data_IF_113703981039
#
_entry.id   IF_113703981039
#
_cell.length_a   1.000
_cell.length_b   1.000
_cell.length_c   1.000
_cell.angle_alpha   90.00
_cell.angle_beta   90.00
_cell.angle_gamma   90.00
#
_symmetry.space_group_name_H-M   'P 1'
#
loop_
_entity.id
_entity.type
_entity.pdbx_description
1 polymer ?
#
# COMPACT_ATOMS: atom_id res chain seq x y z
N UNK A 1 -0.78 -6.57 22.01
CA UNK A 1 -0.02 -7.07 23.38
C UNK A 1 1.56 -7.96 22.51
N UNK A 2 2.40 -7.75 22.98
CA UNK A 2 3.95 -7.94 22.57
C UNK A 2 4.03 -9.19 23.96
N UNK A 3 4.44 -9.69 23.07
CA UNK A 3 5.04 -11.30 24.38
C UNK A 3 6.27 -11.80 23.36
N UNK A 4 7.19 -12.35 24.28
CA UNK A 4 8.77 -12.52 23.80
C UNK A 4 8.72 -13.69 24.47
N UNK A 5 9.66 -14.65 23.95
CA UNK A 5 10.17 -16.01 24.15
C UNK A 5 11.43 -15.83 24.16
N UNK A 6 12.53 -15.96 24.32
CA UNK A 6 14.31 -16.34 24.03
C UNK A 6 14.38 -16.78 22.59
N UNK A 7 14.66 -16.71 22.10
CA UNK A 7 15.46 -17.69 20.61
C UNK A 7 14.78 -17.42 19.80
N UNK A 8 13.45 -17.22 19.96
CA UNK A 8 12.23 -16.99 17.95
C UNK A 8 11.96 -15.75 18.58
N UNK A 9 11.89 -14.59 17.23
CA UNK A 9 11.63 -13.51 17.18
C UNK A 9 10.27 -12.98 17.54
N UNK A 10 10.19 -11.45 17.64
CA UNK A 10 9.05 -10.91 18.17
C UNK A 10 7.59 -11.42 17.26
N UNK A 11 6.80 -11.72 17.43
CA UNK A 11 5.59 -12.02 16.48
C UNK A 11 4.27 -10.46 17.34
N UNK A 12 4.06 -9.67 15.78
CA UNK A 12 3.22 -8.68 16.19
C UNK A 12 1.67 -9.54 16.72
N UNK A 13 0.96 -9.53 17.69
CA UNK A 13 -0.35 -10.34 17.78
C UNK A 13 -1.55 -9.48 17.10
N UNK A 14 -2.30 -9.99 16.03
CA UNK A 14 -3.35 -9.11 15.54
C UNK A 14 -4.67 -8.69 16.70
N UNK A 15 -4.96 -7.38 16.76
CA UNK A 15 -6.37 -7.67 17.63
C UNK A 15 -7.47 -8.38 16.79
N UNK A 16 -8.05 -9.19 17.48
CA UNK A 16 -8.98 -9.95 17.30
C UNK A 16 -10.61 -9.04 17.29
N UNK A 17 -11.16 -8.77 15.90
CA UNK A 17 -12.49 -7.94 15.39
C UNK A 17 -12.86 -8.13 16.97
N UNK A 18 -13.54 -7.25 17.42
CA UNK A 18 -14.74 -7.04 18.61
C UNK A 18 -16.26 -7.67 18.20
N UNK A 19 -16.65 -8.77 18.86
CA UNK A 19 -17.73 -9.06 19.09
C UNK A 19 -19.01 -8.46 18.42
N UNK A 20 -19.87 -8.68 18.27
CA UNK A 20 -20.97 -8.52 17.14
C UNK A 20 -21.52 -7.57 17.92
N UNK A 21 -22.11 -8.14 19.17
CA UNK A 21 -23.06 -7.50 20.01
C UNK A 21 -22.40 -5.95 20.74
N UNK A 22 -20.49 -5.95 20.86
CA UNK A 22 -20.36 -5.05 21.68
C UNK A 22 -20.07 -4.00 20.17
N UNK A 23 -20.00 -4.46 18.91
CA UNK A 23 -19.85 -3.74 17.76
C UNK A 23 -20.96 -2.58 17.92
N UNK A 24 -22.42 -3.42 17.74
CA UNK A 24 -23.53 -2.79 17.81
C UNK A 24 -23.84 -1.80 18.93
N UNK A 25 -23.59 -2.15 20.05
CA UNK A 25 -23.60 -1.25 21.14
C UNK A 25 -22.69 -0.04 21.25
N UNK A 26 -21.45 -0.32 20.86
CA UNK A 26 -20.71 0.84 21.18
C UNK A 26 -20.74 1.76 19.25
N UNK A 27 -21.40 1.07 18.33
CA UNK A 27 -21.78 1.92 17.39
C UNK A 27 -23.36 2.71 17.80
N UNK A 28 -24.41 2.08 18.38
CA UNK A 28 -25.37 2.97 18.86
C UNK A 28 -24.97 3.98 19.99
N UNK A 29 -23.74 3.92 21.05
CA UNK A 29 -23.49 4.98 21.50
C UNK A 29 -23.12 6.38 20.78
N UNK A 30 -22.61 5.73 19.28
CA UNK A 30 -22.12 6.60 18.62
C UNK A 30 -22.88 7.73 17.96
N UNK A 31 -24.17 6.74 17.39
CA UNK A 31 -25.84 7.55 17.13
C UNK A 31 -25.81 8.35 17.66
N UNK A 32 -25.83 7.75 19.18
CA UNK A 32 -26.74 8.71 20.18
C UNK A 32 -26.02 10.05 20.70
N UNK A 33 -25.07 10.05 21.10
CA UNK A 33 -24.20 11.24 20.92
C UNK A 33 -24.26 12.23 19.85
N UNK A 34 -23.93 11.93 18.48
CA UNK A 34 -24.13 12.44 17.18
C UNK A 34 -25.59 12.93 17.26
N UNK A 35 -26.58 12.40 17.65
CA UNK A 35 -27.61 12.81 17.48
C UNK A 35 -28.34 14.10 18.53
N UNK A 36 -27.41 13.95 19.60
CA UNK A 36 -27.68 14.88 20.53
C UNK A 36 -26.97 16.22 20.30
N UNK A 37 -25.86 15.78 19.32
CA UNK A 37 -25.39 17.03 19.24
C UNK A 37 -25.86 17.83 17.84
N UNK A 38 -26.88 17.47 17.09
CA UNK A 38 -27.36 17.74 15.87
C UNK A 38 -29.05 18.46 16.59
N UNK A 39 -29.41 17.61 17.46
CA UNK A 39 -30.60 18.66 18.11
C UNK A 39 -30.05 19.57 19.27
N UNK A 40 -28.68 19.93 19.46
CA UNK A 40 -27.87 20.54 19.91
C UNK A 40 -27.43 21.68 18.86
N UNK A 41 -27.77 21.67 17.84
CA UNK A 41 -27.41 22.47 16.75
C UNK A 41 -28.80 23.22 16.24
N UNK A 42 -29.88 22.66 17.09
CA UNK A 42 -30.63 23.16 16.68
C UNK A 42 -32.16 22.72 15.37
N UNK A 43 -31.72 21.53 15.11
CA UNK A 43 -31.85 20.43 13.58
C UNK A 43 -32.95 19.93 14.00
N UNK A 44 -34.21 20.11 13.51
CA UNK A 44 -35.17 19.22 13.21
C UNK A 44 -35.06 18.13 13.10
N UNK A 45 -36.06 17.04 13.19
CA UNK A 45 -36.27 15.72 13.10
C UNK A 45 -36.21 15.33 11.62
N UNK A 46 -37.18 16.25 10.95
CA UNK A 46 -36.86 16.00 9.53
C UNK A 46 -35.83 16.69 9.50
N UNK A 47 -34.88 17.62 9.62
CA UNK A 47 -33.19 17.62 8.95
C UNK A 47 -32.32 17.05 8.96
N UNK A 48 -32.42 16.37 10.48
CA UNK A 48 -31.66 15.28 10.97
C UNK A 48 -32.10 13.94 10.22
N UNK A 49 -33.18 13.52 9.86
CA UNK A 49 -34.22 12.50 9.19
C UNK A 49 -33.28 12.31 7.02
N UNK A 50 -33.33 14.14 7.20
CA UNK A 50 -32.58 14.23 6.00
C UNK A 50 -30.99 14.28 5.30
N UNK A 51 -30.14 14.39 6.65
CA UNK A 51 -29.12 14.14 6.88
C UNK A 51 -28.45 13.06 6.78
N UNK A 52 -29.57 12.14 7.63
CA UNK A 52 -29.25 10.43 7.90
C UNK A 52 -29.05 9.95 6.25
N UNK A 53 -30.18 10.66 5.39
CA UNK A 53 -30.63 9.60 4.24
C UNK A 53 -29.60 10.33 3.20
N UNK A 54 -29.13 11.32 3.07
CA UNK A 54 -27.93 11.58 2.53
C UNK A 54 -26.92 10.74 2.82
N UNK A 55 -26.36 10.87 4.08
CA UNK A 55 -25.04 10.17 4.32
C UNK A 55 -25.08 8.48 4.26
N UNK A 56 -26.75 8.09 4.36
CA UNK A 56 -26.83 6.40 3.37
C UNK A 56 -26.51 6.65 2.31
N UNK A 57 -27.17 7.92 1.39
CA UNK A 57 -27.01 7.58 -0.24
C UNK A 57 -25.31 7.97 -0.22
N UNK A 58 -24.64 8.38 -0.01
CA UNK A 58 -23.20 8.78 -0.02
C UNK A 58 -22.80 7.10 0.36
N UNK A 59 -23.02 6.57 0.88
CA UNK A 59 -22.25 5.54 1.70
C UNK A 59 -23.60 3.95 0.42
N UNK A 60 -23.92 3.94 0.26
CA UNK A 60 -24.72 3.51 -0.92
C UNK A 60 -23.96 3.81 -1.90
N UNK A 61 -23.52 4.74 -2.52
CA UNK A 61 -22.87 4.87 -4.10
C UNK A 61 -21.13 4.63 -3.32
N UNK A 62 -21.01 4.63 -2.49
CA UNK A 62 -19.46 3.68 -1.97
C UNK A 62 -19.62 2.58 -2.31
N UNK A 63 -21.27 1.74 -2.60
CA UNK A 63 -21.21 0.30 -2.60
C UNK A 63 -20.29 -0.70 -3.66
N UNK A 64 -19.71 0.43 -4.20
CA UNK A 64 -18.38 -0.41 -5.25
C UNK A 64 -17.45 -0.20 -5.22
N UNK A 65 -17.16 -0.06 -4.39
CA UNK A 65 -15.32 -0.22 -4.08
C UNK A 65 -14.77 -0.62 -4.79
N UNK A 66 -14.12 0.26 -5.71
CA UNK A 66 -13.02 -0.90 -6.77
C UNK A 66 -12.44 -1.68 -6.33
N UNK A 67 -12.32 -2.92 -7.03
CA UNK A 67 -10.48 -3.67 -6.64
C UNK A 67 -9.30 -2.84 -7.49
N UNK A 68 -8.84 -2.38 -6.84
CA UNK A 68 -7.41 -1.58 -6.89
C UNK A 68 -6.58 -2.97 -6.88
N UNK A 69 -5.18 -3.18 -7.04
CA UNK A 69 -4.56 -3.85 -7.60
C UNK A 69 -3.16 -3.79 -7.99
N UNK A 70 -1.71 -4.08 -7.21
CA UNK A 70 -0.35 -3.91 -7.73
C UNK A 70 -0.16 -5.01 -7.81
N UNK A 71 0.62 -5.04 -9.24
CA UNK A 71 0.83 -6.45 -9.37
C UNK A 71 2.26 -6.30 -9.75
N UNK A 72 3.19 -7.75 -9.08
CA UNK A 72 4.83 -7.51 -9.67
C UNK A 72 5.28 -9.20 -8.62
N UNK A 73 6.80 -8.80 -9.09
CA UNK A 73 7.28 -10.50 -8.94
C UNK A 73 7.66 -10.46 -7.60
N UNK A 74 7.47 -9.69 -6.79
CA UNK A 74 8.03 -9.76 -5.08
C UNK A 74 7.23 -9.02 -4.56
N UNK A 75 7.02 -9.77 -3.46
CA UNK A 75 5.68 -8.92 -2.11
C UNK A 75 6.14 -8.25 -1.61
N UNK A 76 7.58 -7.61 -1.03
CA UNK A 76 7.82 -6.26 -0.86
C UNK A 76 7.85 -5.38 -1.44
N UNK A 77 8.50 -5.77 -2.26
CA UNK A 77 8.11 -4.33 -3.13
C UNK A 77 6.78 -3.66 -4.08
N UNK A 78 5.84 -5.09 -3.93
CA UNK A 78 4.49 -5.00 -4.47
C UNK A 78 4.09 -4.28 -2.85
N UNK A 79 4.09 -4.06 -1.71
CA UNK A 79 3.89 -3.90 -0.50
C UNK A 79 3.95 -2.56 -0.70
N UNK A 80 5.33 -2.37 -0.88
CA UNK A 80 5.98 -0.67 -0.71
C UNK A 80 5.10 0.30 -2.02
N UNK A 81 5.03 -0.55 -3.14
CA UNK A 81 4.48 0.82 -3.98
C UNK A 81 2.54 0.22 -4.04
N UNK A 82 2.29 -0.30 -3.62
CA UNK A 82 0.89 -0.52 -2.99
C UNK A 82 0.60 0.62 -1.74
N UNK A 83 1.16 0.47 -0.86
CA UNK A 83 1.10 1.67 0.16
C UNK A 83 1.12 3.27 -0.25
N UNK A 84 2.43 3.25 -1.26
CA UNK A 84 2.29 4.98 -1.68
C UNK A 84 1.35 5.10 -2.53
N UNK A 85 0.83 4.13 -3.66
CA UNK A 85 -0.25 4.36 -4.79
C UNK A 85 -1.46 4.60 -3.40
N UNK A 86 -1.81 3.75 -2.84
CA UNK A 86 -3.21 3.56 -1.96
C UNK A 86 -3.02 5.28 -0.98
N UNK A 87 -1.66 5.55 -0.66
CA UNK A 87 -1.96 6.94 0.01
C UNK A 87 -1.84 8.11 -0.78
N UNK A 88 -1.82 7.81 -1.92
CA UNK A 88 -1.84 9.18 -3.23
C UNK A 88 -3.39 8.75 -3.52
N UNK A 89 -3.83 7.98 -3.85
CA UNK A 89 -5.14 7.85 -4.08
C UNK A 89 -5.99 7.54 -2.85
N UNK A 90 -5.44 7.93 -1.84
CA UNK A 90 -6.55 7.37 -0.62
C UNK A 90 -7.51 6.42 -1.01
N UNK A 91 -7.08 5.29 -1.59
CA UNK A 91 -7.43 3.87 -1.40
C UNK A 91 -6.99 2.53 -1.24
N UNK A 92 -7.71 1.59 -0.59
CA UNK A 92 -6.70 -0.02 -0.45
C UNK A 92 -6.53 -0.09 -1.84
N UNK A 93 -5.14 -0.70 -1.68
CA UNK A 93 -4.15 -1.34 -2.80
C UNK A 93 -4.24 -2.56 -2.65
N UNK A 94 -4.27 -3.66 -2.98
CA UNK A 94 -3.99 -5.34 -2.83
C UNK A 94 -2.35 -5.57 -3.50
N UNK A 95 -2.14 -5.68 -2.77
CA UNK A 95 -0.42 -5.82 -3.32
C UNK A 95 -0.16 -7.30 -3.47
N UNK A 96 -0.18 -8.03 -4.91
CA UNK A 96 -0.71 -8.94 -5.50
C UNK A 96 0.56 -9.59 -6.47
N UNK A 97 1.09 -10.95 -6.19
CA UNK A 97 2.50 -11.28 -6.41
C UNK A 97 2.03 -11.58 -8.46
N UNK A 98 2.99 -11.65 -9.54
CA UNK A 98 2.79 -12.16 -10.15
C UNK A 98 2.20 -13.37 -10.66
N UNK A 99 2.69 -14.52 -9.65
CA UNK A 99 2.40 -15.72 -9.64
C UNK A 99 1.10 -16.19 -9.12
N UNK A 100 0.18 -15.24 -8.95
CA UNK A 100 -1.18 -15.01 -8.26
C UNK A 100 -2.22 -14.05 -9.02
N UNK A 101 -1.68 -13.44 -10.05
CA UNK A 101 -2.72 -12.33 -10.66
C UNK A 101 -3.90 -13.11 -10.79
N UNK A 102 -3.69 -14.58 -11.54
CA UNK A 102 -4.69 -14.58 -12.53
C UNK A 102 -6.41 -15.08 -11.20
N UNK A 103 -5.82 -15.10 -9.92
CA UNK A 103 -7.02 -15.20 -9.43
C UNK A 103 -7.76 -13.39 -8.91
N UNK A 104 -6.85 -12.69 -9.60
CA UNK A 104 -7.79 -11.28 -9.72
C UNK A 104 -7.88 -10.70 -10.70
N UNK A 105 -8.92 -11.19 -11.94
CA UNK A 105 -9.20 -11.07 -13.23
C UNK A 105 -10.69 -10.40 -12.62
N UNK A 106 -11.39 -10.49 -11.20
CA UNK A 106 -12.35 -9.79 -10.97
C UNK A 106 -11.57 -7.72 -10.55
N UNK A 107 -10.58 -7.75 -10.72
CA UNK A 107 -9.72 -6.43 -10.42
C UNK A 107 -10.52 -5.60 -11.15
N UNK A 108 -10.74 -4.19 -11.02
CA UNK A 108 -11.03 -2.97 -11.98
C UNK A 108 -10.00 -2.06 -12.28
N UNK A 109 -8.89 -2.14 -11.45
CA UNK A 109 -7.52 -1.48 -11.69
C UNK A 109 -6.31 -2.44 -11.46
N UNK A 110 -5.43 -2.67 -12.30
CA UNK A 110 -3.88 -3.17 -11.85
C UNK A 110 -2.92 -1.79 -12.02
N UNK A 111 -2.30 -1.80 -11.12
CA UNK A 111 -0.88 -1.08 -11.11
C UNK A 111 0.41 -2.34 -11.66
N UNK A 112 0.74 -1.61 -12.48
CA UNK A 112 2.37 -3.24 -12.98
C UNK A 112 3.58 -1.99 -12.44
N UNK A 113 4.94 -2.24 -12.73
CA UNK A 113 6.14 -1.92 -13.10
C UNK A 113 6.44 -1.80 -14.72
N UNK A 114 6.46 -1.00 -15.26
CA UNK A 114 7.07 -0.80 -16.79
C UNK A 114 7.45 -2.82 -17.38
N UNK A 115 8.55 -2.70 -16.53
CA UNK A 115 9.15 -3.98 -17.01
C UNK A 115 8.17 -5.45 -17.13
N UNK A 116 7.07 -5.29 -16.39
CA UNK A 116 6.20 -6.37 -16.58
C UNK A 116 4.53 -5.80 -16.99
N UNK A 117 4.91 -4.78 -17.62
CA UNK A 117 3.55 -4.41 -18.34
C UNK A 117 2.92 -5.16 -19.26
N UNK A 118 3.40 -5.57 -20.23
CA UNK A 118 2.87 -6.36 -21.17
C UNK A 118 2.45 -7.82 -20.50
N UNK A 119 3.11 -8.57 -19.72
CA UNK A 119 2.29 -9.79 -19.50
C UNK A 119 1.19 -9.83 -18.76
N UNK A 120 1.12 -8.65 -17.94
CA UNK A 120 -0.10 -8.46 -17.23
C UNK A 120 -1.16 -8.01 -17.49
N UNK A 121 -0.86 -7.24 -19.25
CA UNK A 121 -2.03 -6.54 -19.83
C UNK A 121 -2.51 -8.21 -20.50
N UNK A 122 -1.74 -9.18 -20.82
CA UNK A 122 -1.99 -10.43 -21.35
C UNK A 122 -2.98 -11.39 -20.64
N UNK A 123 -2.97 -11.14 -19.35
CA UNK A 123 -3.17 -12.31 -18.28
C UNK A 123 -4.36 -12.01 -17.46
N UNK A 124 -4.27 -10.13 -17.69
CA UNK A 124 -5.97 -9.43 -17.11
C UNK A 124 -6.29 -8.78 -18.02
N UNK A 125 -6.95 -9.14 -19.47
CA UNK A 125 -7.13 -8.55 -20.36
C UNK A 125 -8.36 -7.50 -20.20
N UNK A 126 -9.26 -7.55 -18.67
CA UNK A 126 -10.33 -7.22 -18.67
C UNK A 126 -10.48 -6.02 -17.91
N UNK A 127 -9.13 -5.80 -16.81
CA UNK A 127 -9.22 -4.51 -15.84
C UNK A 127 -8.20 -3.86 -16.71
N UNK A 128 -8.44 -2.63 -16.07
CA UNK A 128 -7.93 -1.29 -16.68
C UNK A 128 -6.33 -1.05 -16.12
N UNK A 129 -5.36 -1.48 -16.82
CA UNK A 129 -4.08 -2.00 -16.46
C UNK A 129 -3.31 -0.67 -16.79
N UNK A 130 -2.40 -0.20 -15.99
CA UNK A 130 -1.46 0.88 -15.47
C UNK A 130 -0.01 0.29 -15.25
N UNK A 131 0.49 0.66 -16.58
CA UNK A 131 2.23 0.78 -15.80
C UNK A 131 2.29 2.04 -15.16
N UNK A 132 3.90 2.17 -14.67
CA UNK A 132 4.22 2.59 -13.65
C UNK A 132 6.04 2.52 -13.68
N UNK A 133 6.34 3.73 -13.06
CA UNK A 133 8.29 3.78 -13.22
C UNK A 133 8.49 3.73 -11.49
N UNK A 134 9.66 3.03 -11.07
CA UNK A 134 10.51 3.30 -9.28
C UNK A 134 11.93 3.28 -9.66
N UNK A 135 12.03 3.86 -8.71
CA UNK A 135 13.14 4.40 -8.32
C UNK A 135 13.71 4.57 -6.94
N UNK A 136 14.93 4.09 -6.62
CA UNK A 136 15.81 4.40 -5.40
C UNK A 136 15.37 6.01 -4.82
N UNK A 137 15.09 6.09 -3.53
CA UNK A 137 15.89 7.39 -3.17
C UNK A 137 16.96 7.91 -3.46
N UNK A 138 16.70 9.65 -3.72
CA UNK A 138 18.02 9.90 -4.11
C UNK A 138 19.13 10.18 -2.77
N UNK A 139 18.61 9.85 -1.66
CA UNK A 139 19.75 10.36 0.04
C UNK A 139 20.18 9.07 -0.06
N UNK A 140 19.62 7.72 -0.28
CA UNK A 140 20.15 6.83 -0.40
C UNK A 140 21.55 6.39 -1.45
N UNK A 141 21.16 7.04 -2.63
CA UNK A 141 22.31 6.95 -3.80
C UNK A 141 23.12 7.79 -3.38
N UNK A 142 23.03 8.99 -2.53
CA UNK A 142 24.35 9.70 -2.20
C UNK A 142 25.06 9.03 -1.37
N UNK A 143 24.50 8.45 -0.23
CA UNK A 143 24.90 7.54 0.95
C UNK A 143 25.80 6.28 0.27
N UNK A 144 25.62 5.74 -0.56
CA UNK A 144 26.09 4.56 -1.40
C UNK A 144 27.07 5.13 -2.34
N UNK A 145 27.20 6.00 -3.31
CA UNK A 145 27.70 6.96 -3.81
C UNK A 145 29.15 7.12 -3.22
N UNK A 146 29.03 7.88 -2.27
CA UNK A 146 29.73 8.32 -0.98
C UNK A 146 31.00 7.45 -0.60
N UNK A 147 30.46 5.86 0.09
CA UNK A 147 31.53 5.10 0.21
C UNK A 147 32.88 4.77 -0.44
N UNK A 148 33.95 4.20 -0.35
CA UNK A 148 34.97 4.39 -0.23
C UNK A 148 35.09 2.90 -0.86
N UNK A 149 36.22 2.42 -1.76
CA UNK A 149 36.51 1.62 -2.19
C UNK A 149 36.14 -0.21 -1.20
N UNK A 150 36.61 0.05 0.07
CA UNK A 150 37.11 -1.18 1.23
C UNK A 150 35.32 -0.86 2.12
N UNK A 151 34.37 -0.16 1.50
CA UNK A 151 33.30 0.26 2.35
C UNK A 151 32.23 -0.60 1.71
N UNK A 152 31.04 -1.12 2.40
CA UNK A 152 30.45 -1.99 1.62
C UNK A 152 29.10 -1.77 1.99
N UNK A 153 27.97 -2.45 0.87
CA UNK A 153 26.84 -2.23 1.72
C UNK A 153 26.24 -3.26 1.97
N UNK A 154 25.60 -3.64 2.75
CA UNK A 154 24.34 -4.67 3.69
C UNK A 154 23.03 -4.44 2.91
N UNK A 155 22.20 -5.34 2.42
CA UNK A 155 20.75 -5.06 2.51
C UNK A 155 20.05 -5.81 3.30
N UNK A 156 19.18 -5.54 4.33
CA UNK A 156 18.24 -5.94 4.65
C UNK A 156 16.98 -6.39 4.34
N UNK A 157 16.36 -7.12 3.88
CA UNK A 157 14.75 -7.56 3.48
C UNK A 157 14.08 -8.15 3.94
N UNK A 158 12.80 -8.30 4.52
CA UNK A 158 11.93 -9.03 4.95
C UNK A 158 11.73 -10.31 4.25
N UNK A 159 11.49 -10.09 2.68
CA UNK A 159 11.95 -11.59 2.23
C UNK A 159 13.34 -11.60 1.18
N UNK A 160 13.96 -12.88 1.28
CA UNK A 160 15.65 -13.02 0.99
C UNK A 160 15.32 -12.49 -0.67
N UNK A 161 14.08 -12.98 -1.22
CA UNK A 161 14.01 -12.45 -3.23
C UNK A 161 13.80 -11.67 -3.27
N UNK A 162 13.52 -10.70 -2.16
CA UNK A 162 13.80 -9.16 -2.71
C UNK A 162 15.34 -8.47 -3.09
N UNK A 163 16.57 -9.74 -2.25
CA UNK A 163 17.74 -8.56 -2.22
C UNK A 163 17.97 -8.67 -3.80
N UNK A 164 18.21 -9.73 -4.59
CA UNK A 164 18.36 -9.61 -6.10
C UNK A 164 18.12 -8.40 -6.82
N UNK A 165 16.88 -8.14 -6.98
CA UNK A 165 16.47 -6.92 -7.75
C UNK A 165 17.26 -5.59 -6.94
N UNK A 166 17.28 -5.79 -5.91
CA UNK A 166 17.33 -4.49 -5.31
C UNK A 166 19.08 -3.97 -5.41
N UNK A 167 19.77 -5.23 -5.31
CA UNK A 167 21.11 -5.22 -5.40
C UNK A 167 21.14 -4.76 -6.99
N UNK A 168 20.54 -5.22 -8.30
CA UNK A 168 20.84 -4.94 -9.51
C UNK A 168 20.40 -3.63 -9.66
N UNK A 169 19.25 -2.69 -9.37
CA UNK A 169 18.73 -1.63 -9.62
C UNK A 169 20.29 -0.98 -8.87
N UNK A 170 20.88 -0.95 -7.69
CA UNK A 170 21.98 -0.48 -7.01
C UNK A 170 23.34 -0.52 -7.99
N UNK A 171 23.22 -1.47 -8.62
CA UNK A 171 24.45 -1.95 -9.16
C UNK A 171 24.70 -0.84 -10.71
N UNK A 172 23.34 -1.25 -11.54
CA UNK A 172 23.21 -0.45 -12.44
C UNK A 172 23.24 0.89 -12.54
N UNK A 173 22.60 2.03 -11.38
CA UNK A 173 23.03 3.09 -10.96
C UNK A 173 24.57 3.40 -10.69
N UNK A 174 25.33 2.60 -9.88
CA UNK A 174 26.63 3.40 -8.95
C UNK A 174 27.82 2.25 -8.94
N UNK A 175 27.34 1.14 -9.18
CA UNK A 175 28.30 -0.25 -9.20
C UNK A 175 29.48 -0.36 -8.17
N UNK A 176 28.03 0.00 -6.56
CA UNK A 176 29.07 -0.54 -5.09
C UNK A 176 29.39 -1.83 -4.91
N UNK A 177 30.33 -2.14 -3.99
CA UNK A 177 30.79 -3.40 -3.49
C UNK A 177 29.89 -3.55 -2.50
N UNK A 178 29.04 -5.04 -2.63
CA UNK A 178 27.98 -5.20 -1.73
C UNK A 178 29.16 -6.20 -0.60
N UNK A 179 29.05 -6.64 0.53
CA UNK A 179 29.27 -7.56 1.58
C UNK A 179 28.06 -7.56 2.46
N UNK A 180 28.00 -9.03 3.04
CA UNK A 180 26.88 -8.83 4.13
C UNK A 180 27.50 -8.45 5.62
N UNK A 181 28.66 -7.37 5.85
CA UNK A 181 29.07 -6.60 7.32
C UNK A 181 27.91 -5.56 7.15
N UNK A 182 27.06 -5.21 8.30
CA UNK A 182 26.21 -4.03 8.36
C UNK A 182 26.96 -2.98 9.40
N UNK A 183 27.40 -2.00 9.16
CA UNK A 183 27.97 -1.03 9.92
C UNK A 183 26.87 0.29 9.84
N UNK A 184 26.56 0.64 9.20
CA UNK A 184 25.41 1.77 8.89
C UNK A 184 23.93 1.26 8.66
N UNK A 185 22.93 1.86 9.25
CA UNK A 185 21.64 1.35 8.91
C UNK A 185 20.70 2.80 8.42
N UNK A 186 20.29 2.54 7.20
CA UNK A 186 19.54 3.49 5.96
C UNK A 186 18.28 2.40 5.77
N UNK A 187 17.11 3.09 6.12
CA UNK A 187 15.43 2.50 5.57
C UNK A 187 15.67 2.70 3.91
N UNK A 188 15.62 1.62 2.85
CA UNK A 188 15.33 1.48 1.74
C UNK A 188 13.90 2.01 1.70
N UNK A 189 13.45 2.62 0.91
CA UNK A 189 11.96 2.63 0.25
C UNK A 189 11.89 2.80 -1.34
N UNK A 190 11.75 1.71 -2.05
CA UNK A 190 11.58 2.04 -3.60
C UNK A 190 10.48 3.03 -3.72
N UNK A 191 10.58 4.11 -4.57
CA UNK A 191 9.64 4.91 -5.20
C UNK A 191 8.88 4.86 -6.02
N UNK A 192 7.45 5.21 -6.29
CA UNK A 192 6.66 5.65 -7.47
C UNK A 192 7.08 6.62 -7.52
N UNK A 193 7.66 6.85 -9.50
CA UNK A 193 7.52 8.11 -9.56
C UNK A 193 6.27 9.18 -9.72
N UNK A 194 6.64 10.20 -9.32
CA UNK A 194 5.54 11.03 -9.11
C UNK A 194 4.55 11.39 -10.71
N UNK A 195 5.45 11.37 -11.95
CA UNK A 195 4.75 11.53 -13.24
C UNK A 195 3.61 10.34 -13.13
N UNK A 196 4.28 9.17 -12.55
CA UNK A 196 3.50 7.33 -12.51
C UNK A 196 2.02 7.72 -11.69
N UNK A 197 2.29 8.50 -10.39
CA UNK A 197 1.31 8.70 -9.92
C UNK A 197 0.46 9.65 -9.92
N UNK A 198 0.50 10.42 -10.82
CA UNK A 198 -0.24 12.21 -11.08
C UNK A 198 -1.17 11.20 -12.15
N UNK A 199 -0.29 10.57 -13.42
CA UNK A 199 -1.19 9.88 -14.29
C UNK A 199 -2.27 8.88 -13.91
N UNK A 200 -1.57 8.15 -12.96
CA UNK A 200 -2.82 7.09 -12.32
C UNK A 200 -4.03 7.81 -11.62
N UNK A 201 -3.57 9.04 -10.69
CA UNK A 201 -4.84 9.63 -10.16
C UNK A 201 -5.80 10.37 -10.87
N UNK A 202 -5.41 10.59 -12.29
CA UNK A 202 -6.21 11.18 -13.05
C UNK A 202 -7.14 10.35 -14.22
N UNK A 203 -6.56 9.06 -14.07
CA UNK A 203 -7.38 7.48 -14.54
C UNK A 203 -8.31 7.08 -13.72
N UNK A 204 -7.96 6.65 -12.11
CA UNK A 204 -8.55 6.49 -11.06
C UNK A 204 -9.65 7.30 -10.84
N UNK A 205 -11.21 7.21 -11.32
CA UNK A 205 -11.87 8.01 -10.71
C UNK A 205 -12.36 7.83 -9.02
N UNK A 206 -12.23 9.02 -8.22
CA UNK A 206 -12.30 9.14 -7.19
C UNK A 206 -13.87 8.65 -6.63
#
# INVERSE_FOLDING_TARGET
LLSSRVGSGYTVEERSPLAKSERMERGARVVNETLQQLVGLGLSDAEIESLFQEQATLLDHAGLERKLITVGPHDELNRMCADQLGTALQKTILPVPLSQMERHKDADFAFVPYPYLTDVLETLSRTDTMGFATHLPSKVLETVARLRDHETVGLVTRYRDTIPPLSEDLRTRLRPVLDDSVHDVEELRVLVSQDSIDAIADAVPA
#
